data_IF_038261014589
#
_entry.id   IF_038261014589
#
_cell.length_a   1.000
_cell.length_b   1.000
_cell.length_c   1.000
_cell.angle_alpha   90.00
_cell.angle_beta   90.00
_cell.angle_gamma   90.00
#
_symmetry.space_group_name_H-M   'P 1'
#
loop_
_entity.id
_entity.type
_entity.pdbx_description
1 polymer ?
#
# COMPACT_ATOMS: atom_id res chain seq x y z
N UNK A 1 -5.57 8.90 1.86
CA UNK A 1 -5.05 7.52 2.69
C UNK A 1 -4.13 7.25 3.86
N UNK A 2 -3.39 8.17 3.73
CA UNK A 2 -2.10 8.23 5.14
C UNK A 2 -3.23 8.15 6.53
N UNK A 3 -4.73 9.15 6.31
CA UNK A 3 -5.42 8.94 7.80
C UNK A 3 -5.76 7.33 7.74
N UNK A 4 -6.10 6.77 6.83
CA UNK A 4 -7.15 4.84 7.20
C UNK A 4 -5.63 4.09 7.24
N UNK A 5 -4.69 4.34 6.79
CA UNK A 5 -3.76 3.66 6.72
C UNK A 5 -2.87 3.39 8.18
N UNK A 6 -2.98 4.75 8.88
CA UNK A 6 -2.50 4.93 10.16
C UNK A 6 -3.71 4.72 11.14
N UNK A 7 -4.84 4.78 10.89
CA UNK A 7 -5.75 3.94 11.61
C UNK A 7 -5.60 2.25 12.10
N UNK A 8 -4.77 1.61 11.35
CA UNK A 8 -4.98 0.56 10.70
C UNK A 8 -3.28 0.55 11.50
N UNK A 9 -2.28 1.03 11.86
CA UNK A 9 -1.22 0.73 12.15
C UNK A 9 -0.30 0.28 11.24
N UNK A 10 -0.55 0.39 10.12
CA UNK A 10 0.42 0.40 8.64
C UNK A 10 1.44 1.41 8.12
N UNK A 11 0.88 2.85 8.61
CA UNK A 11 1.58 3.87 7.78
C UNK A 11 2.83 3.59 8.28
N UNK A 12 3.75 3.44 8.99
CA UNK A 12 5.45 3.38 9.17
C UNK A 12 5.92 2.09 7.97
N UNK A 13 5.10 0.93 7.67
CA UNK A 13 5.64 0.30 6.81
C UNK A 13 5.10 0.44 5.39
N UNK A 14 4.71 1.50 5.21
CA UNK A 14 4.44 2.00 3.73
C UNK A 14 5.53 3.03 3.79
N UNK A 15 5.47 3.81 4.53
CA UNK A 15 6.99 5.08 4.51
C UNK A 15 8.05 4.40 4.63
N UNK A 16 8.58 3.21 5.43
CA UNK A 16 9.60 2.89 5.17
C UNK A 16 10.13 1.37 4.32
N UNK A 17 8.89 1.31 3.81
CA UNK A 17 9.15 0.15 2.96
C UNK A 17 9.22 -1.18 3.61
N UNK A 18 9.16 -2.64 2.60
CA UNK A 18 8.97 -3.64 3.68
C UNK A 18 10.39 -4.47 2.80
N UNK A 19 11.49 -4.78 3.64
CA UNK A 19 13.06 -5.82 3.23
C UNK A 19 12.56 -7.08 3.87
N UNK A 20 12.18 -7.81 2.58
CA UNK A 20 12.26 -9.32 2.99
C UNK A 20 13.41 -9.80 3.15
N UNK A 21 13.74 -10.86 4.20
CA UNK A 21 15.81 -11.65 4.41
C UNK A 21 15.75 -12.45 3.96
N UNK A 22 17.06 -12.44 3.58
CA UNK A 22 17.63 -13.19 2.18
C UNK A 22 17.86 -14.78 2.33
N UNK A 23 17.84 -14.90 3.57
CA UNK A 23 18.16 -16.03 4.37
C UNK A 23 17.06 -16.34 5.63
N UNK A 24 15.72 -16.57 5.24
CA UNK A 24 15.22 -16.78 6.44
C UNK A 24 15.11 -18.13 7.19
N UNK A 25 16.05 -18.67 6.18
CA UNK A 25 15.87 -20.91 6.79
C UNK A 25 17.33 -20.60 8.59
N UNK A 26 18.12 -19.42 8.46
CA UNK A 26 18.89 -18.68 9.34
C UNK A 26 18.12 -18.01 10.57
N UNK A 27 17.20 -17.80 10.64
CA UNK A 27 16.48 -16.89 11.51
C UNK A 27 16.34 -17.81 12.98
N UNK A 28 16.49 -16.95 14.04
CA UNK A 28 15.82 -17.61 15.00
C UNK A 28 14.30 -17.84 15.26
N UNK A 29 13.87 -18.69 15.75
CA UNK A 29 12.54 -18.50 16.42
C UNK A 29 12.04 -16.68 16.24
N UNK A 30 11.96 -16.34 17.19
CA UNK A 30 12.23 -15.10 17.52
C UNK A 30 12.06 -13.99 16.19
N UNK A 31 13.02 -14.29 15.40
CA UNK A 31 13.02 -13.43 14.11
C UNK A 31 12.29 -14.43 13.49
N UNK A 32 11.38 -14.62 13.34
CA UNK A 32 10.37 -15.68 12.56
C UNK A 32 9.50 -14.81 13.03
N UNK A 33 8.98 -14.91 13.98
CA UNK A 33 7.79 -14.44 14.86
C UNK A 33 7.41 -12.79 14.31
N UNK A 34 8.94 -12.60 14.81
CA UNK A 34 8.91 -10.38 14.16
C UNK A 34 8.91 -10.79 12.93
N UNK A 35 9.35 -11.49 11.74
CA UNK A 35 9.18 -11.44 11.07
C UNK A 35 7.77 -11.62 10.30
N UNK A 36 7.30 -12.33 10.90
CA UNK A 36 5.85 -12.90 9.85
C UNK A 36 5.24 -11.63 10.54
N UNK A 37 5.00 -11.09 11.72
CA UNK A 37 4.35 -9.74 11.91
C UNK A 37 4.60 -8.51 10.91
N UNK A 38 5.41 -8.17 10.67
CA UNK A 38 6.31 -7.37 9.54
C UNK A 38 5.31 -7.80 8.47
N UNK A 39 5.20 -8.72 7.65
CA UNK A 39 5.17 -9.10 6.80
C UNK A 39 3.72 -9.19 6.50
N UNK A 40 2.94 -9.69 7.59
CA UNK A 40 1.37 -9.43 8.16
C UNK A 40 0.67 -8.05 7.81
N UNK A 41 1.62 -6.64 8.43
CA UNK A 41 1.01 -5.85 8.18
C UNK A 41 1.78 -5.06 6.91
N UNK A 42 2.93 -5.82 6.51
CA UNK A 42 2.94 -4.70 4.96
C UNK A 42 1.86 -5.85 3.67
N UNK A 43 1.55 -7.20 3.99
CA UNK A 43 0.17 -7.39 3.07
C UNK A 43 -0.92 -6.59 3.09
N UNK A 44 -1.05 -6.09 4.38
CA UNK A 44 -2.46 -5.79 5.03
C UNK A 44 -2.20 -4.16 4.21
N UNK A 45 -1.21 -3.34 4.33
CA UNK A 45 -0.86 -1.91 3.90
C UNK A 45 -1.44 -2.21 2.37
N UNK A 46 -0.61 -3.49 1.13
CA UNK A 46 -0.89 -3.46 0.12
C UNK A 46 -2.84 -3.65 -0.39
N UNK A 47 -3.09 -4.51 0.83
CA UNK A 47 -4.68 -4.91 0.57
C UNK A 47 -5.77 -3.17 0.34
N UNK A 48 -4.85 -2.57 1.40
CA UNK A 48 -5.94 -1.35 2.17
C UNK A 48 -5.74 -0.60 0.66
N UNK A 49 -4.03 -0.24 0.50
CA UNK A 49 -4.00 0.47 -0.89
C UNK A 49 -4.30 -0.09 -1.97
N UNK A 50 -4.89 -1.34 -2.34
CA UNK A 50 -5.21 -1.79 -3.42
C UNK A 50 -6.84 -1.67 -4.05
N UNK A 51 -7.37 -1.71 -2.49
CA UNK A 51 -9.21 -1.51 -2.04
C UNK A 51 -9.21 -0.13 -2.45
N UNK A 52 -8.37 1.20 -2.03
CA UNK A 52 -8.96 2.58 -2.02
C UNK A 52 -8.72 2.33 -3.36
N UNK A 53 -7.59 1.97 -4.01
CA UNK A 53 -7.34 2.55 -5.68
C UNK A 53 -8.27 1.84 -6.22
N UNK A 54 -9.07 1.07 -5.91
CA UNK A 54 -10.18 -0.21 -6.75
C UNK A 54 -11.49 0.75 -6.93
N UNK A 55 -12.02 0.83 -5.69
CA UNK A 55 -13.62 1.34 -5.77
C UNK A 55 -13.47 2.73 -5.84
N UNK A 56 -12.94 3.67 -5.30
CA UNK A 56 -12.70 5.47 -5.49
C UNK A 56 -11.92 6.05 -6.83
N UNK A 57 -10.72 4.90 -7.27
CA UNK A 57 -10.37 5.08 -8.95
C UNK A 57 -10.61 5.02 -10.02
N UNK A 58 -11.18 3.72 -9.71
CA UNK A 58 -11.96 3.23 -10.87
C UNK A 58 -13.58 3.75 -11.18
N UNK A 59 -14.15 4.49 -10.31
CA UNK A 59 -15.87 5.34 -10.50
C UNK A 59 -14.83 6.73 -11.01
N UNK A 60 -13.84 6.95 -10.57
CA UNK A 60 -13.20 8.23 -11.05
C UNK A 60 -12.83 8.42 -12.59
N UNK A 61 -12.29 7.13 -13.31
CA UNK A 61 -11.70 7.07 -14.20
C UNK A 61 -12.56 6.56 -15.18
N UNK A 62 -13.81 5.71 -14.50
CA UNK A 62 -15.20 5.00 -15.43
C UNK A 62 -16.03 6.33 -15.62
N UNK A 63 -15.40 7.65 -14.80
CA UNK A 63 -16.36 8.77 -15.66
C UNK A 63 -15.71 9.58 -16.60
N UNK A 64 -14.23 9.28 -16.67
CA UNK A 64 -13.78 10.23 -17.81
C UNK A 64 -13.86 9.78 -18.87
N UNK A 65 -14.24 10.67 -20.01
CA UNK A 65 -14.60 10.65 -21.45
C UNK A 65 -13.43 10.36 -22.18
N UNK A 66 -12.21 10.94 -21.78
CA UNK A 66 -11.58 10.41 -22.84
C UNK A 66 -10.13 9.89 -22.24
N UNK A 67 -8.94 8.64 -22.67
CA UNK A 67 -8.18 8.45 -22.25
C UNK A 67 -7.09 9.50 -21.56
N UNK A 68 -6.95 10.28 -22.22
CA UNK A 68 -6.10 11.89 -21.42
C UNK A 68 -6.92 11.78 -20.60
N UNK A 69 -8.16 12.23 -19.88
CA UNK A 69 -8.95 12.49 -18.38
C UNK A 69 -8.33 11.30 -17.38
N UNK A 70 -9.12 10.14 -17.83
CA UNK A 70 -8.09 8.94 -17.01
C UNK A 70 -7.00 8.91 -16.83
N UNK A 71 -6.29 9.58 -17.71
CA UNK A 71 -4.87 9.32 -17.05
C UNK A 71 -4.42 10.61 -16.19
N UNK A 72 -4.74 11.27 -16.21
CA UNK A 72 -4.83 12.54 -15.18
C UNK A 72 -5.01 12.26 -14.14
N UNK A 73 -6.59 11.60 -14.20
CA UNK A 73 -7.24 11.56 -12.88
C UNK A 73 -5.89 10.26 -11.93
N UNK A 74 -5.37 9.63 -12.63
CA UNK A 74 -4.45 8.22 -12.05
C UNK A 74 -3.14 9.53 -11.82
N UNK A 75 -2.94 10.15 -12.18
CA UNK A 75 -1.71 10.77 -12.12
C UNK A 75 -1.77 12.12 -10.88
N UNK A 76 -3.03 12.35 -10.56
CA UNK A 76 -3.79 13.04 -9.30
C UNK A 76 -3.24 12.53 -8.56
N UNK A 77 -4.03 11.38 -8.16
CA UNK A 77 -4.04 10.48 -7.22
C UNK A 77 -2.98 9.98 -6.79
N UNK A 78 -1.66 9.85 -7.37
CA UNK A 78 -0.67 9.07 -7.11
C UNK A 78 0.50 10.24 -6.85
N UNK A 79 0.14 11.57 -7.26
CA UNK A 79 1.45 12.86 -6.60
C UNK A 79 0.24 13.33 -5.12
N UNK A 80 -0.56 13.03 -4.93
CA UNK A 80 -1.36 13.40 -2.84
C UNK A 80 -0.85 12.26 -2.19
N UNK A 81 -0.14 11.12 -3.04
CA UNK A 81 0.22 10.11 -1.82
C UNK A 81 2.00 10.23 -1.76
N UNK A 82 2.57 11.40 -1.96
CA UNK A 82 3.61 11.82 -1.92
C UNK A 82 4.21 13.20 -1.27
N UNK A 83 2.84 13.82 -0.21
CA UNK A 83 3.51 14.86 0.60
C UNK A 83 3.16 14.75 1.89
#
# INVERSE_FOLDING_TARGET
MRTVLGSQDVWEIVENGYEKPQDEAALSQREKDTLSKTKNKYQQALTLIHQYLNDTMFEKVASATTSKEAWEILAKSVKVLIK
#
